data_IF_115502407007
#
_entry.id   IF_115502407007
#
_cell.length_a   1.000
_cell.length_b   1.000
_cell.length_c   1.000
_cell.angle_alpha   90.00
_cell.angle_beta   90.00
_cell.angle_gamma   90.00
#
_symmetry.space_group_name_H-M   'P 1'
#
loop_
_entity.id
_entity.type
_entity.pdbx_description
1 polymer ?
#
# COMPACT_ATOMS: atom_id res chain seq x y z
N UNK A 1 5.93 0.18 -11.48
CA UNK A 1 5.28 1.18 -10.85
C UNK A 1 3.97 1.44 -11.41
N UNK A 2 4.06 2.43 -11.96
CA UNK A 2 3.16 2.91 -13.88
C UNK A 2 2.45 1.44 -13.82
N UNK A 3 2.71 -0.11 -14.23
CA UNK A 3 2.20 -1.02 -13.82
C UNK A 3 1.59 -1.58 -13.24
N UNK A 4 1.98 -1.44 -12.05
CA UNK A 4 0.90 -1.96 -10.67
C UNK A 4 -0.23 -1.06 -10.64
N UNK A 5 -0.18 0.13 -10.61
CA UNK A 5 -0.71 1.11 -10.66
C UNK A 5 -2.09 0.86 -11.54
N UNK A 6 -1.95 0.39 -12.85
CA UNK A 6 -2.97 -0.02 -14.23
C UNK A 6 -3.48 -1.17 -13.94
N UNK A 7 -2.79 -1.57 -12.98
CA UNK A 7 -3.34 -3.52 -12.80
C UNK A 7 -4.37 -2.88 -11.58
N UNK A 8 -4.07 -2.02 -10.49
CA UNK A 8 -4.80 -1.87 -9.49
C UNK A 8 -5.97 -1.47 -10.38
N UNK A 9 -5.84 -0.33 -10.85
CA UNK A 9 -7.24 0.71 -11.44
C UNK A 9 -7.90 -0.39 -12.04
N UNK A 10 -7.61 -1.58 -12.78
CA UNK A 10 -8.44 -2.52 -13.56
C UNK A 10 -8.84 -3.43 -12.95
N UNK A 11 -8.35 -3.79 -12.07
CA UNK A 11 -9.08 -4.54 -10.89
C UNK A 11 -10.43 -3.88 -10.16
N UNK A 12 -9.87 -2.62 -10.30
CA UNK A 12 -10.99 -1.47 -9.54
C UNK A 12 -12.52 -1.50 -10.33
N UNK A 13 -11.75 -0.90 -11.98
CA UNK A 13 -12.80 -1.21 -12.25
C UNK A 13 -13.45 -2.08 -13.20
N UNK A 14 -13.07 -3.55 -12.89
CA UNK A 14 -13.54 -4.54 -13.06
C UNK A 14 -15.16 -5.07 -11.95
N UNK A 15 -14.51 -4.82 -10.70
CA UNK A 15 -15.32 -4.82 -9.58
C UNK A 15 -16.38 -3.83 -9.43
N UNK A 16 -16.54 -2.86 -10.19
CA UNK A 16 -17.42 -1.87 -9.91
C UNK A 16 -18.45 -2.17 -11.37
N UNK A 17 -18.02 -2.91 -12.08
CA UNK A 17 -18.57 -3.31 -13.73
C UNK A 17 -19.66 -4.85 -13.09
N UNK A 18 -18.93 -5.36 -12.03
CA UNK A 18 -19.68 -6.59 -11.71
C UNK A 18 -20.25 -6.49 -10.48
N UNK A 19 -20.35 -5.70 -9.73
CA UNK A 19 -20.80 -5.40 -8.59
C UNK A 19 -22.27 -4.21 -8.97
N UNK A 20 -23.01 -4.16 -7.69
CA UNK A 20 -24.35 -3.94 -7.70
C UNK A 20 -23.43 -2.41 -7.54
N UNK A 21 -24.68 -1.12 -8.06
CA UNK A 21 -23.91 0.29 -7.99
C UNK A 21 -23.98 0.82 -6.48
N UNK A 22 -24.47 -0.41 -5.64
CA UNK A 22 -24.84 0.49 -4.12
C UNK A 22 -23.15 0.28 -4.32
N UNK A 23 -22.48 1.45 -3.97
CA UNK A 23 -21.13 2.11 -3.38
C UNK A 23 -20.86 1.68 -1.96
N UNK A 24 -20.96 0.10 -1.72
CA UNK A 24 -20.08 -0.23 -0.72
C UNK A 24 -18.29 -0.43 -0.82
N UNK A 25 -17.59 -0.10 -0.02
CA UNK A 25 -16.14 0.07 -0.05
C UNK A 25 -15.78 -1.83 -0.04
N UNK A 26 -15.49 -2.51 -0.75
CA UNK A 26 -15.51 -3.70 -1.06
C UNK A 26 -13.96 -4.08 -1.09
N UNK A 27 -13.98 -5.50 -1.16
CA UNK A 27 -12.65 -6.16 -0.40
C UNK A 27 -11.52 -5.57 -1.54
N UNK A 28 -12.12 -5.64 -2.92
CA UNK A 28 -11.45 -5.37 -3.85
C UNK A 28 -10.56 -3.83 -3.62
N UNK A 29 -11.73 -2.73 -3.06
CA UNK A 29 -10.47 -1.49 -2.83
C UNK A 29 -9.49 -1.34 -2.00
N UNK A 30 -10.43 -2.45 -0.35
CA UNK A 30 -8.89 -3.09 0.24
C UNK A 30 -7.83 -2.90 -0.24
N UNK A 31 -8.12 -4.35 -0.68
CA UNK A 31 -6.67 -5.36 -1.61
C UNK A 31 -6.27 -4.25 -2.77
N UNK A 32 -6.55 -3.14 -3.14
CA UNK A 32 -5.81 -2.00 -3.92
C UNK A 32 -5.05 -1.02 -2.90
N UNK A 33 -5.91 -0.55 -2.18
CA UNK A 33 -5.08 0.10 -1.48
C UNK A 33 -3.80 -0.77 -0.49
N UNK A 34 -3.65 -2.02 -0.20
CA UNK A 34 -2.47 -2.62 0.26
C UNK A 34 -1.77 -2.96 -0.54
N UNK A 35 -2.49 -3.21 -2.01
CA UNK A 35 -1.06 -3.41 -2.87
C UNK A 35 -0.54 -2.18 -3.32
N UNK A 36 -1.30 -0.67 -2.92
CA UNK A 36 -0.47 0.63 -2.89
C UNK A 36 0.30 0.69 -1.99
N UNK A 37 -0.15 0.58 -1.01
CA UNK A 37 1.03 0.74 0.47
C UNK A 37 2.36 -0.33 0.51
N UNK A 38 1.84 -1.04 -0.15
CA UNK A 38 3.07 -1.83 -0.28
C UNK A 38 4.13 -1.56 -1.10
N UNK A 39 3.97 -0.41 -2.19
CA UNK A 39 4.50 -0.60 -2.95
C UNK A 39 5.26 0.55 -3.03
N UNK A 40 4.55 1.96 -2.37
CA UNK A 40 5.06 3.04 -1.87
C UNK A 40 5.73 2.80 -0.23
N UNK A 41 6.06 1.86 0.50
CA UNK A 41 6.54 0.95 1.27
C UNK A 41 7.78 1.03 0.80
N UNK A 42 7.46 -0.19 -0.52
CA UNK A 42 9.04 -0.48 -1.18
C UNK A 42 9.62 0.72 -1.47
N UNK A 43 9.22 1.95 -1.98
CA UNK A 43 9.64 2.89 -2.77
C UNK A 43 10.30 3.22 -1.65
N UNK A 44 9.97 3.38 -0.06
CA UNK A 44 10.61 4.43 0.71
C UNK A 44 11.97 3.19 1.36
N UNK A 45 11.80 2.11 1.25
CA UNK A 45 12.71 1.44 1.55
C UNK A 45 13.98 1.42 0.69
N UNK A 46 13.84 1.77 -1.18
CA UNK A 46 14.66 1.61 -1.62
C UNK A 46 15.55 3.16 -1.26
N UNK A 47 14.37 3.89 -1.38
CA UNK A 47 14.74 5.61 -1.18
C UNK A 47 15.95 5.22 0.26
N UNK A 48 15.62 4.72 0.89
CA UNK A 48 16.14 4.70 2.65
C UNK A 48 17.48 3.77 1.92
N UNK A 49 17.66 3.06 1.51
CA UNK A 49 19.01 1.48 1.11
C UNK A 49 19.57 2.86 0.73
N UNK A 50 19.31 3.49 -0.28
CA UNK A 50 20.38 4.18 -1.24
C UNK A 50 20.81 5.61 -0.66
N UNK A 51 20.31 6.11 0.51
CA UNK A 51 20.83 7.41 1.02
C UNK A 51 22.09 7.03 1.60
N UNK A 52 22.98 8.40 1.26
CA UNK A 52 24.40 8.18 1.29
C UNK A 52 24.70 9.80 2.35
N UNK A 53 23.13 10.79 2.27
CA UNK A 53 23.42 11.98 2.98
C UNK A 53 23.23 12.97 2.18
N UNK A 54 22.92 14.01 2.25
CA UNK A 54 22.62 15.22 1.97
C UNK A 54 21.17 15.72 1.55
N UNK A 55 20.47 16.70 1.42
CA UNK A 55 19.18 17.17 1.83
C UNK A 55 18.53 16.79 0.56
N UNK A 56 19.40 17.03 -0.58
CA UNK A 56 18.19 16.08 -1.75
C UNK A 56 17.47 14.88 -1.41
N UNK A 57 18.40 13.78 -1.13
CA UNK A 57 18.35 12.52 -0.64
C UNK A 57 17.12 12.32 0.66
N UNK A 58 17.23 13.38 1.59
CA UNK A 58 16.34 13.49 2.52
C UNK A 58 14.89 13.75 1.84
N UNK A 59 14.74 15.06 1.58
CA UNK A 59 13.62 15.18 0.54
C UNK A 59 13.01 14.70 0.13
N UNK A 60 13.74 13.33 -0.61
CA UNK A 60 13.08 12.41 -1.49
C UNK A 60 12.69 11.32 -0.45
N UNK A 61 13.05 11.46 0.53
CA UNK A 61 12.34 9.96 1.50
C UNK A 61 11.21 10.82 2.96
N UNK A 62 11.30 12.13 2.42
CA UNK A 62 10.49 12.64 3.04
C UNK A 62 8.99 12.57 2.54
N UNK A 63 9.32 12.57 0.95
CA UNK A 63 7.99 12.25 0.10
C UNK A 63 7.65 11.33 -0.04
N UNK A 64 8.71 10.63 -0.08
CA UNK A 64 7.75 8.89 0.08
C UNK A 64 7.22 8.41 1.14
N UNK A 65 7.63 9.21 2.41
CA UNK A 65 6.78 8.77 3.40
C UNK A 65 5.72 9.46 3.55
N UNK A 66 5.52 10.76 2.99
CA UNK A 66 4.59 11.52 3.14
C UNK A 66 3.23 10.32 2.00
N UNK A 67 3.55 10.08 0.85
CA UNK A 67 3.14 9.29 0.05
C UNK A 67 2.60 7.89 0.89
N UNK A 68 3.63 7.17 1.74
CA UNK A 68 3.25 6.26 2.20
C UNK A 68 1.73 6.51 3.39
N UNK A 69 1.55 7.49 4.04
CA UNK A 69 1.58 8.30 5.33
C UNK A 69 -0.45 8.11 4.37
N UNK A 70 -0.22 8.89 3.17
CA UNK A 70 -1.72 9.35 2.53
C UNK A 70 -2.27 7.96 2.32
N UNK A 71 -1.42 6.85 1.11
CA UNK A 71 -1.80 5.44 1.04
C UNK A 71 -2.65 4.64 2.29
N UNK A 72 -1.67 4.81 3.51
CA UNK A 72 -2.33 4.37 4.82
C UNK A 72 -3.38 4.77 5.29
N UNK A 73 -3.87 5.76 4.82
CA UNK A 73 -4.85 7.07 5.68
C UNK A 73 -5.85 6.62 4.40
N UNK A 74 -5.62 6.50 3.29
CA UNK A 74 -7.24 5.92 2.44
C UNK A 74 -7.33 4.64 2.63
N UNK A 75 -5.86 3.95 2.60
CA UNK A 75 -6.62 2.14 3.20
C UNK A 75 -7.39 2.21 4.39
N UNK A 76 -7.51 3.27 5.49
CA UNK A 76 -7.84 3.01 6.72
C UNK A 76 -9.49 3.48 6.69
N UNK A 77 -9.36 5.01 5.32
CA UNK A 77 -10.93 5.03 5.42
C UNK A 77 -11.93 3.95 4.34
N UNK A 78 -11.20 3.32 3.62
CA UNK A 78 -11.77 2.28 2.89
C UNK A 78 -11.89 1.46 3.30
N UNK A 79 -11.34 0.65 4.40
CA UNK A 79 -11.36 -0.39 5.25
C UNK A 79 -12.50 0.09 6.27
N UNK A 80 -12.91 1.14 6.57
CA UNK A 80 -13.70 1.55 7.69
C UNK A 80 -14.67 1.71 7.30
N UNK A 81 -15.26 1.71 5.73
CA UNK A 81 -16.47 1.98 4.86
C UNK A 81 -16.87 0.47 4.52
N UNK A 82 -15.63 -0.38 4.70
CA UNK A 82 -16.20 -1.42 3.65
C UNK A 82 -17.06 -2.39 4.59
N UNK A 83 -18.02 -3.02 3.59
CA UNK A 83 -18.89 -4.13 4.47
C UNK A 83 -18.26 -5.32 5.02
N UNK A 84 -18.89 -5.85 5.59
CA UNK A 84 -17.89 -7.72 6.02
C UNK A 84 -18.19 -8.20 4.91
N UNK A 85 -16.79 -8.76 4.65
CA UNK A 85 -15.95 -9.27 3.66
C UNK A 85 -16.96 -10.53 3.87
N UNK A 86 -16.78 -11.48 2.57
CA UNK A 86 -16.90 -12.83 2.31
C UNK A 86 -15.84 -13.42 3.09
N UNK A 87 -15.78 -14.79 2.92
CA UNK A 87 -14.74 -15.97 3.32
C UNK A 87 -13.45 -15.64 2.55
N UNK A 88 -13.99 -16.14 1.35
CA UNK A 88 -13.42 -15.76 0.13
C UNK A 88 -12.45 -14.50 0.17
N UNK A 89 -13.16 -13.35 0.42
CA UNK A 89 -12.71 -11.57 0.45
C UNK A 89 -11.48 -11.59 1.64
N UNK A 90 -11.45 -11.95 2.93
CA UNK A 90 -11.24 -12.26 4.26
C UNK A 90 -10.08 -12.74 4.12
N UNK A 91 -9.77 -14.01 3.43
CA UNK A 91 -8.76 -14.95 3.23
C UNK A 91 -7.80 -14.54 2.70
N UNK A 92 -8.16 -13.05 1.55
CA UNK A 92 -7.30 -12.58 0.29
C UNK A 92 -6.82 -11.00 1.15
N UNK A 93 -7.45 -10.38 1.56
CA UNK A 93 -7.48 -9.43 2.93
C UNK A 93 -6.25 -9.62 3.95
N UNK A 94 -6.31 -10.82 4.69
CA UNK A 94 -5.17 -11.25 5.36
C UNK A 94 -3.89 -11.94 4.95
N UNK A 95 -3.87 -12.45 3.93
CA UNK A 95 -2.85 -12.79 2.88
C UNK A 95 -2.32 -11.81 2.42
N UNK A 96 -2.79 -10.45 1.73
CA UNK A 96 -2.40 -8.89 1.59
C UNK A 96 -1.90 -8.46 2.85
N UNK A 97 -2.21 -8.44 4.09
CA UNK A 97 -1.59 -7.76 5.49
C UNK A 97 -0.25 -8.90 5.16
N UNK A 98 -0.71 -9.52 5.64
CA UNK A 98 0.41 -10.47 5.36
C UNK A 98 1.56 -10.30 5.03
N UNK A 99 1.55 -10.19 3.57
CA UNK A 99 2.64 -9.60 2.49
C UNK A 99 3.16 -8.57 3.16
N UNK A 100 2.98 -7.62 3.67
CA UNK A 100 3.02 -6.30 4.12
C UNK A 100 4.48 -6.57 5.19
N UNK A 101 4.45 -8.05 5.93
CA UNK A 101 5.09 -7.69 7.56
C UNK A 101 6.18 -7.89 6.85
N UNK A 102 7.11 -8.69 5.62
CA UNK A 102 8.41 -8.72 4.93
C UNK A 102 8.86 -7.54 4.49
N UNK A 103 8.04 -7.07 3.73
CA UNK A 103 8.43 -5.47 3.63
C UNK A 103 8.36 -4.18 4.71
N UNK A 104 7.58 -4.51 5.56
CA UNK A 104 8.17 -3.43 7.09
C UNK A 104 9.03 -3.80 7.61
N UNK A 105 9.54 -5.11 7.66
CA UNK A 105 10.65 -5.59 8.56
C UNK A 105 12.15 -5.40 7.40
N UNK A 106 11.76 -5.09 5.82
CA UNK A 106 13.24 -4.78 5.26
C UNK A 106 13.38 -3.21 5.22
N UNK A 107 11.95 -2.65 5.58
CA UNK A 107 12.15 -0.91 5.61
C UNK A 107 12.97 -0.83 6.98
N UNK A 108 12.27 -1.50 8.02
CA UNK A 108 13.01 -1.08 9.22
C UNK A 108 14.27 -1.49 9.66
N UNK A 109 14.70 -2.31 8.73
CA UNK A 109 16.26 -3.17 8.85
C UNK A 109 16.90 -1.88 8.11
N UNK A 110 16.63 -1.43 6.85
CA UNK A 110 17.16 -0.49 6.60
C UNK A 110 17.51 0.67 6.68
N UNK A 111 16.52 1.33 7.48
CA UNK A 111 16.53 2.67 8.55
C UNK A 111 17.60 2.33 9.61
N UNK A 112 17.66 1.14 10.54
CA UNK A 112 18.61 0.88 11.12
C UNK A 112 19.57 0.87 11.24
N UNK A 113 19.94 0.23 9.67
CA UNK A 113 21.47 0.37 9.06
C UNK A 113 22.06 1.56 8.97
N UNK A 114 21.29 2.36 8.37
CA UNK A 114 21.42 4.43 8.07
C UNK A 114 21.88 4.53 9.62
N UNK A 115 20.77 4.38 10.78
CA UNK A 115 21.14 4.67 11.99
C UNK A 115 22.54 4.80 12.82
N UNK A 116 22.91 3.34 12.46
CA UNK A 116 24.14 2.63 13.44
C UNK A 116 25.29 3.12 12.37
#
# INVERSE_FOLDING_TARGET
MVQIKAFVAGLLSLSLATCNPIVERSAATVLADLATIGTDLSTLTTAVSAYTGGVTAALVIANDENTLDTAINQGTTDATAASAFSVADSTSVVAAVASLTPEIQSGLAALIAKVI
#
